data_IF_639085652368
#
_entry.id   IF_639085652368
#
_cell.length_a   1.000
_cell.length_b   1.000
_cell.length_c   1.000
_cell.angle_alpha   90.00
_cell.angle_beta   90.00
_cell.angle_gamma   90.00
#
_symmetry.space_group_name_H-M   'P 1'
#
loop_
_entity.id
_entity.type
_entity.pdbx_description
1 polymer ?
#
# COMPACT_ATOMS: atom_id res chain seq x y z
N UNK A 1 -10.35 -4.28 5.65
CA UNK A 1 -9.07 -5.18 4.94
C UNK A 1 -9.92 -5.71 3.45
N UNK A 2 -9.21 -5.96 2.76
CA UNK A 2 -9.84 -6.32 1.27
C UNK A 2 -9.62 -8.28 1.19
N UNK A 3 -11.04 -8.92 1.28
CA UNK A 3 -11.08 -9.71 1.72
C UNK A 3 -12.32 -10.12 1.29
N UNK A 4 -12.53 -11.30 0.24
CA UNK A 4 -13.63 -11.84 -0.80
C UNK A 4 -14.68 -12.12 0.58
N UNK A 5 -15.60 -11.16 0.09
CA UNK A 5 -16.64 -11.03 0.89
C UNK A 5 -17.49 -12.79 1.03
N UNK A 6 -17.23 -13.53 -0.01
CA UNK A 6 -17.84 -14.75 0.59
C UNK A 6 -17.10 -16.16 1.24
N UNK A 7 -15.70 -15.96 0.74
CA UNK A 7 -14.64 -17.10 1.34
C UNK A 7 -13.73 -16.54 2.37
N UNK A 8 -14.05 -15.37 2.48
CA UNK A 8 -12.66 -14.46 3.78
C UNK A 8 -11.51 -14.72 2.96
N UNK A 9 -11.34 -15.02 1.60
CA UNK A 9 -9.91 -15.16 1.30
C UNK A 9 -9.03 -13.37 1.15
N UNK A 10 -8.33 -13.59 1.62
CA UNK A 10 -7.38 -12.09 1.42
C UNK A 10 -6.74 -12.02 0.22
N UNK A 11 -6.43 -10.63 -0.58
CA UNK A 11 -5.63 -10.59 -1.33
C UNK A 11 -4.07 -10.35 -0.79
N UNK A 12 -3.83 -10.66 0.64
CA UNK A 12 -2.81 -10.30 1.63
C UNK A 12 -2.31 -11.73 1.90
N UNK A 13 -0.72 -11.95 2.08
CA UNK A 13 -0.30 -13.46 2.68
C UNK A 13 -0.11 -14.09 2.08
N UNK A 14 0.47 -15.59 2.37
CA UNK A 14 0.82 -16.91 1.45
C UNK A 14 -0.48 -17.45 1.27
N UNK A 15 -0.84 -17.65 -0.03
CA UNK A 15 -1.77 -18.13 -0.81
C UNK A 15 -2.79 -16.79 -1.20
N UNK A 16 -2.23 -16.04 -1.77
CA UNK A 16 -3.11 -14.88 -2.65
C UNK A 16 -4.18 -15.13 -3.74
N UNK A 17 -5.16 -14.67 -3.26
CA UNK A 17 -6.13 -14.86 -4.33
C UNK A 17 -6.36 -13.20 -5.10
N UNK A 18 -6.40 -13.09 -6.40
CA UNK A 18 -6.97 -11.92 -7.01
C UNK A 18 -8.23 -11.35 -6.60
N UNK A 19 -8.78 -10.47 -6.43
CA UNK A 19 -9.31 -9.61 -6.07
C UNK A 19 -10.22 -8.51 -6.91
N UNK A 20 -11.51 -8.73 -7.29
CA UNK A 20 -11.84 -7.26 -8.31
C UNK A 20 -12.83 -7.10 -6.99
N UNK A 21 -13.23 -5.54 -6.97
CA UNK A 21 -14.26 -5.03 -6.72
C UNK A 21 -15.57 -5.15 -7.62
N UNK A 22 -16.59 -5.49 -7.28
CA UNK A 22 -18.10 -5.61 -8.09
C UNK A 22 -19.05 -4.84 -6.57
N UNK A 23 -19.61 -3.74 -7.49
CA UNK A 23 -20.57 -3.25 -6.25
C UNK A 23 -20.25 -2.32 -5.23
N UNK A 24 -19.11 -2.36 -4.65
CA UNK A 24 -18.54 -1.78 -3.52
C UNK A 24 -17.91 -3.08 -2.88
N UNK A 25 -18.30 -4.09 -3.24
CA UNK A 25 -17.53 -5.44 -2.52
C UNK A 25 -16.79 -6.11 -3.39
N UNK A 26 -15.90 -6.98 -2.22
CA UNK A 26 -14.53 -7.72 -3.53
C UNK A 26 -14.68 -8.66 -2.89
N UNK A 27 -14.66 -9.21 -4.11
CA UNK A 27 -14.76 -10.31 -4.41
C UNK A 27 -13.13 -11.70 -5.12
N UNK A 28 -13.11 -12.85 -4.52
CA UNK A 28 -11.79 -13.42 -5.45
C UNK A 28 -12.92 -14.36 -6.92
N UNK A 29 -11.98 -14.90 -7.79
CA UNK A 29 -12.38 -15.10 -9.71
C UNK A 29 -13.51 -16.51 -9.10
N UNK A 30 -13.53 -17.54 -8.52
CA UNK A 30 -14.30 -18.50 -7.51
C UNK A 30 -15.36 -17.91 -7.13
N UNK A 31 -15.68 -17.27 -6.36
CA UNK A 31 -17.10 -16.79 -5.79
C UNK A 31 -17.17 -15.77 -6.62
N UNK A 32 -16.41 -14.83 -7.28
CA UNK A 32 -17.53 -13.68 -8.21
C UNK A 32 -18.41 -14.97 -9.39
N UNK A 33 -17.51 -15.82 -10.25
CA UNK A 33 -18.64 -16.54 -11.08
C UNK A 33 -19.66 -17.43 -10.46
N UNK A 34 -19.37 -17.78 -9.33
CA UNK A 34 -20.61 -18.44 -8.55
C UNK A 34 -21.77 -17.47 -8.37
N UNK A 35 -21.35 -16.26 -7.69
CA UNK A 35 -22.52 -15.13 -6.93
C UNK A 35 -23.11 -14.35 -8.38
N UNK A 36 -22.05 -13.87 -9.44
CA UNK A 36 -22.57 -12.59 -10.02
C UNK A 36 -21.99 -13.36 -11.39
N UNK A 37 -22.06 -14.36 -12.01
CA UNK A 37 -21.60 -15.31 -13.19
C UNK A 37 -20.35 -14.34 -13.94
N UNK A 38 -20.51 -14.19 -15.16
CA UNK A 38 -19.60 -13.53 -15.98
C UNK A 38 -19.94 -11.64 -15.98
N UNK A 39 -18.78 -11.17 -15.29
CA UNK A 39 -19.11 -9.84 -15.38
C UNK A 39 -18.35 -9.33 -16.68
N UNK A 40 -18.78 -8.19 -17.33
CA UNK A 40 -18.27 -7.61 -18.39
C UNK A 40 -18.43 -6.08 -18.64
N UNK A 41 -17.82 -5.56 -18.81
CA UNK A 41 -18.13 -4.16 -19.16
C UNK A 41 -18.84 -3.87 -20.56
N UNK A 42 -20.07 -3.33 -20.41
CA UNK A 42 -21.11 -2.78 -21.50
C UNK A 42 -20.53 -2.21 -22.12
N UNK A 43 -19.33 -1.43 -22.12
CA UNK A 43 -18.59 -0.02 -22.69
C UNK A 43 -17.70 -0.67 -23.70
N UNK A 44 -16.92 -1.44 -23.01
CA UNK A 44 -15.15 -1.83 -23.59
C UNK A 44 -15.27 -2.93 -23.90
N UNK A 45 -15.86 -4.40 -23.46
CA UNK A 45 -15.93 -5.43 -23.20
C UNK A 45 -14.88 -6.25 -22.60
N UNK A 46 -14.73 -5.09 -21.40
CA UNK A 46 -13.28 -6.15 -20.96
C UNK A 46 -14.21 -6.99 -19.87
N UNK A 47 -13.43 -7.60 -19.60
CA UNK A 47 -13.53 -8.52 -18.64
C UNK A 47 -13.07 -9.06 -17.05
N UNK A 48 -13.89 -8.92 -15.87
CA UNK A 48 -12.98 -9.18 -14.73
C UNK A 48 -11.70 -10.03 -14.55
N UNK A 49 -10.95 -9.79 -13.52
CA UNK A 49 -9.76 -10.83 -13.82
C UNK A 49 -8.92 -11.02 -15.19
N UNK A 50 -9.52 -9.99 -16.36
CA UNK A 50 -8.26 -9.95 -17.66
C UNK A 50 -7.92 -8.71 -17.87
N UNK A 51 -8.71 -7.79 -16.91
CA UNK A 51 -8.39 -6.44 -16.75
C UNK A 51 -7.86 -5.92 -15.67
N UNK A 52 -7.03 -5.43 -15.23
CA UNK A 52 -6.97 -4.22 -13.79
C UNK A 52 -8.34 -3.50 -13.51
N UNK A 53 -9.05 -3.59 -13.86
CA UNK A 53 -10.64 -2.86 -13.76
C UNK A 53 -11.32 -3.46 -12.67
N UNK A 54 -11.99 -2.61 -11.73
CA UNK A 54 -13.20 -3.07 -10.98
C UNK A 54 -14.76 -2.59 -11.89
N UNK A 55 -15.24 -2.76 -10.90
CA UNK A 55 -16.77 -3.07 -12.12
C UNK A 55 -17.89 -2.50 -10.81
N UNK A 56 -18.87 -1.11 -11.68
CA UNK A 56 -20.18 -1.15 -10.88
C UNK A 56 -21.18 -1.46 -11.80
N UNK A 57 -22.28 -1.59 -11.14
CA UNK A 57 -23.70 -1.77 -11.65
C UNK A 57 -24.25 -0.31 -11.93
N UNK A 58 -24.06 0.53 -13.19
CA UNK A 58 -24.82 2.03 -13.86
C UNK A 58 -25.72 1.12 -14.49
N UNK A 59 -26.64 1.86 -14.37
CA UNK A 59 -27.71 1.85 -15.61
C UNK A 59 -28.38 0.06 -15.68
N UNK A 60 -28.05 -0.53 -14.54
CA UNK A 60 -28.27 -2.08 -14.45
C UNK A 60 -27.24 -2.96 -15.42
N UNK A 61 -26.32 -2.29 -15.75
CA UNK A 61 -25.03 -2.54 -16.66
C UNK A 61 -23.83 -2.71 -16.01
N UNK A 62 -23.18 -3.76 -16.04
CA UNK A 62 -22.06 -3.64 -15.48
C UNK A 62 -21.27 -2.68 -16.34
N UNK A 63 -20.16 -1.75 -15.78
CA UNK A 63 -19.19 -0.38 -16.14
C UNK A 63 -17.96 -0.71 -15.33
N UNK A 64 -16.36 -0.66 -16.21
CA UNK A 64 -15.30 -1.07 -15.40
C UNK A 64 -15.13 0.19 -14.85
N UNK A 65 -14.18 0.42 -13.98
CA UNK A 65 -13.84 2.31 -13.52
C UNK A 65 -12.99 2.70 -14.59
N UNK A 66 -12.36 2.04 -15.66
CA UNK A 66 -11.83 2.87 -16.41
C UNK A 66 -12.61 3.57 -17.39
N UNK A 67 -14.29 2.76 -17.58
CA UNK A 67 -14.97 3.57 -18.33
C UNK A 67 -15.85 4.62 -17.42
N UNK A 68 -15.84 4.25 -16.34
CA UNK A 68 -16.52 5.20 -15.29
C UNK A 68 -16.00 6.94 -15.30
N UNK A 69 -14.69 6.22 -15.29
CA UNK A 69 -13.77 7.44 -15.63
C UNK A 69 -13.96 8.51 -16.37
N UNK A 70 -13.79 8.00 -17.90
CA UNK A 70 -13.78 8.21 -19.08
C UNK A 70 -15.37 9.22 -19.49
N UNK A 71 -15.84 8.59 -18.55
CA UNK A 71 -17.79 8.93 -19.08
C UNK A 71 -17.85 9.83 -17.76
N UNK A 72 -17.05 10.50 -16.83
CA UNK A 72 -17.03 11.54 -15.55
C UNK A 72 -18.22 10.94 -14.45
N UNK A 73 -18.22 9.43 -14.99
CA UNK A 73 -19.33 9.11 -13.61
C UNK A 73 -18.99 8.47 -12.37
N UNK A 74 -17.99 8.56 -12.30
CA UNK A 74 -16.87 8.09 -11.17
C UNK A 74 -15.36 8.27 -11.20
N UNK A 75 -14.83 8.51 -10.47
CA UNK A 75 -13.20 7.77 -10.62
C UNK A 75 -12.78 7.01 -10.22
N UNK A 76 -11.69 5.65 -10.64
CA UNK A 76 -11.46 4.89 -10.01
C UNK A 76 -11.04 4.56 -8.81
N UNK A 77 -10.67 5.74 -8.28
CA UNK A 77 -10.11 6.06 -7.22
C UNK A 77 -10.78 5.78 -5.90
N UNK A 78 -11.96 6.84 -6.09
CA UNK A 78 -12.98 6.86 -5.54
C UNK A 78 -14.08 6.31 -5.30
N UNK A 79 -14.32 4.88 -5.79
CA UNK A 79 -14.50 3.95 -5.80
C UNK A 79 -14.38 2.26 -5.07
N UNK A 80 -13.18 2.40 -5.43
CA UNK A 80 -12.23 1.79 -4.96
C UNK A 80 -12.16 2.13 -3.13
N UNK A 81 -12.07 3.45 -2.87
CA UNK A 81 -12.20 3.93 -1.35
C UNK A 81 -13.55 3.71 -0.63
N UNK A 82 -14.73 4.03 -1.83
CA UNK A 82 -16.21 3.71 -1.30
C UNK A 82 -15.66 1.97 -0.57
N UNK A 83 -15.06 1.39 -1.29
CA UNK A 83 -15.74 -0.19 -1.00
C UNK A 83 -14.85 -0.52 0.00
N UNK A 84 -13.31 -0.05 0.27
CA UNK A 84 -12.79 -0.33 1.39
C UNK A 84 -13.06 0.67 2.83
N UNK A 85 -14.25 1.25 2.77
CA UNK A 85 -14.75 1.89 3.96
C UNK A 85 -16.49 1.28 4.01
N UNK A 86 -17.39 0.88 2.99
CA UNK A 86 -18.51 -0.27 3.13
C UNK A 86 -18.12 -1.36 3.71
N UNK A 87 -16.72 -1.96 3.80
CA UNK A 87 -16.71 -2.77 4.93
C UNK A 87 -16.10 -2.31 6.61
N UNK A 88 -16.35 -1.45 6.58
CA UNK A 88 -16.27 -1.03 8.26
C UNK A 88 -17.60 -0.66 8.87
N UNK A 89 -18.64 -0.18 8.14
CA UNK A 89 -20.28 -0.11 8.44
C UNK A 89 -20.91 -1.87 8.51
N UNK A 90 -20.18 -2.71 7.97
CA UNK A 90 -21.43 -4.02 7.92
C UNK A 90 -20.77 -4.89 9.29
N UNK A 91 -19.47 -4.18 9.60
CA UNK A 91 -18.75 -5.29 10.55
C UNK A 91 -19.68 -4.62 11.99
N UNK A 92 -20.56 -3.78 12.26
CA UNK A 92 -21.42 -3.54 13.33
C UNK A 92 -22.36 -3.87 13.77
N UNK A 93 -22.67 -5.11 13.23
CA UNK A 93 -23.87 -5.67 13.22
C UNK A 93 -23.93 -7.42 13.40
N UNK A 94 -22.87 -7.86 14.09
CA UNK A 94 -23.26 -9.48 14.32
C UNK A 94 -21.67 -9.63 15.61
N UNK A 95 -22.53 -9.49 16.67
CA UNK A 95 -21.08 -10.23 17.88
C UNK A 95 -20.84 -10.05 19.10
N UNK A 96 -21.17 -10.84 20.13
CA UNK A 96 -20.92 -10.83 21.41
C UNK A 96 -19.53 -10.64 21.33
N UNK A 97 -19.48 -9.98 22.48
CA UNK A 97 -17.73 -9.74 23.21
C UNK A 97 -17.53 -11.10 23.92
N UNK A 98 -16.21 -11.74 23.61
CA UNK A 98 -14.99 -11.43 24.72
C UNK A 98 -13.77 -10.44 24.16
N UNK A 99 -13.58 -9.92 25.66
CA UNK A 99 -11.88 -9.53 25.77
C UNK A 99 -11.52 -8.93 25.08
N UNK A 100 -10.73 -7.64 25.53
CA UNK A 100 -9.12 -6.95 25.71
C UNK A 100 -8.16 -7.82 25.01
N UNK A 101 -7.84 -6.77 23.72
CA UNK A 101 -6.85 -7.00 23.13
C UNK A 101 -6.64 -6.17 21.75
N UNK A 102 -5.84 -4.91 21.62
CA UNK A 102 -5.49 -3.91 21.08
C UNK A 102 -5.14 -4.35 19.39
N UNK A 103 -5.88 -4.31 19.14
CA UNK A 103 -5.54 -4.48 17.39
C UNK A 103 -4.94 -3.31 16.74
N UNK A 104 -3.82 -3.07 16.49
CA UNK A 104 -3.13 -2.46 15.67
C UNK A 104 -1.58 -3.07 14.49
N UNK A 105 -1.37 -4.51 15.32
CA UNK A 105 0.01 -5.14 15.21
C UNK A 105 0.33 -5.63 13.86
N UNK A 106 -0.78 -5.87 13.45
CA UNK A 106 -0.28 -7.29 11.87
C UNK A 106 0.12 -6.74 11.18
N UNK A 107 0.04 -5.42 10.58
CA UNK A 107 0.77 -4.93 9.60
C UNK A 107 2.49 -4.65 9.71
N UNK A 108 2.23 -3.99 10.87
CA UNK A 108 3.49 -3.38 11.49
C UNK A 108 4.84 -4.61 11.37
N UNK A 109 4.15 -5.53 12.14
CA UNK A 109 4.53 -6.50 12.78
C UNK A 109 5.65 -7.20 11.87
N UNK A 110 5.25 -7.31 10.35
CA UNK A 110 6.12 -8.02 9.07
C UNK A 110 6.96 -7.24 8.34
N UNK A 111 6.92 -5.86 8.44
CA UNK A 111 8.03 -4.87 8.12
C UNK A 111 8.86 -4.56 9.07
N UNK A 112 8.53 -4.69 10.29
CA UNK A 112 9.23 -4.06 11.20
C UNK A 112 10.39 -5.27 11.34
N UNK A 113 9.68 -6.54 11.69
CA UNK A 113 10.77 -7.72 11.63
C UNK A 113 11.74 -7.95 10.17
N UNK A 114 11.92 -7.26 9.63
CA UNK A 114 12.50 -7.71 7.99
C UNK A 114 13.37 -6.33 8.45
N UNK A 115 13.05 -5.54 8.85
CA UNK A 115 14.36 -4.30 9.41
C UNK A 115 14.57 -4.87 10.53
N UNK A 116 14.14 -5.05 11.67
CA UNK A 116 14.95 -5.65 12.78
C UNK A 116 15.52 -6.84 12.67
N UNK A 117 15.66 -7.73 11.47
CA UNK A 117 16.65 -8.74 11.01
C UNK A 117 18.04 -7.93 10.94
N UNK A 118 17.81 -7.08 10.24
CA UNK A 118 19.01 -6.47 9.72
C UNK A 118 20.03 -5.58 10.43
N UNK A 119 19.50 -5.14 11.43
CA UNK A 119 20.12 -4.39 12.42
C UNK A 119 21.04 -5.53 13.17
N UNK A 120 22.02 -4.58 13.20
CA UNK A 120 23.61 -5.71 13.79
C UNK A 120 23.14 -5.93 15.43
N UNK A 121 24.03 -6.49 16.13
CA UNK A 121 23.91 -6.66 17.64
C UNK A 121 24.21 -5.21 18.36
N UNK A 122 23.51 -5.27 19.28
CA UNK A 122 23.04 -3.92 19.67
C UNK A 122 22.83 -2.68 19.17
N UNK A 123 22.46 -3.09 18.03
CA UNK A 123 21.59 -1.70 17.14
C UNK A 123 20.10 -1.64 17.20
N UNK A 124 19.27 -0.89 17.62
CA UNK A 124 18.07 -0.70 17.72
C UNK A 124 17.58 0.58 16.79
N UNK A 125 16.03 0.41 16.54
CA UNK A 125 15.28 1.29 15.79
C UNK A 125 15.11 2.14 16.21
N UNK A 126 14.88 3.43 16.07
CA UNK A 126 14.61 4.12 16.68
C UNK A 126 13.37 4.42 16.58
N UNK A 127 13.29 5.09 15.08
CA UNK A 127 11.91 5.50 14.11
C UNK A 127 11.69 4.63 12.84
N UNK A 128 10.11 4.17 12.81
CA UNK A 128 9.66 3.10 11.85
C UNK A 128 8.29 3.90 11.04
N UNK A 129 8.53 3.86 9.73
CA UNK A 129 6.98 4.65 9.58
C UNK A 129 7.01 3.81 7.76
N UNK A 130 6.01 2.98 8.06
CA UNK A 130 5.48 2.60 6.86
C UNK A 130 5.08 3.10 5.86
N UNK A 131 5.34 2.93 4.86
CA UNK A 131 5.29 3.71 3.42
C UNK A 131 3.89 2.78 2.78
N UNK A 132 3.66 3.02 1.49
CA UNK A 132 2.42 2.21 0.98
C UNK A 132 3.40 0.61 0.87
N UNK A 133 2.31 -0.42 -0.03
CA UNK A 133 1.99 -1.29 0.32
C UNK A 133 3.13 -2.04 0.25
N UNK A 134 3.84 -2.67 0.76
CA UNK A 134 5.38 -3.45 0.87
C UNK A 134 6.80 -2.65 1.02
N UNK A 135 5.66 -1.19 1.45
CA UNK A 135 7.56 -0.21 1.56
C UNK A 135 7.55 0.40 2.86
N UNK A 136 8.36 0.49 3.65
CA UNK A 136 8.92 0.97 4.62
C UNK A 136 10.14 1.44 4.67
N UNK A 137 10.19 2.73 5.76
CA UNK A 137 11.56 3.41 5.72
C UNK A 137 11.68 3.63 7.57
N UNK A 138 13.15 3.05 7.90
CA UNK A 138 13.23 3.32 9.61
C UNK A 138 15.09 3.83 9.78
N UNK A 139 14.73 4.31 11.15
CA UNK A 139 16.72 5.07 11.11
C UNK A 139 17.12 4.10 12.51
N UNK A 140 18.24 4.00 12.67
CA UNK A 140 18.78 3.62 14.07
C UNK A 140 19.88 4.88 13.95
N UNK A 141 20.63 4.61 15.47
CA UNK A 141 21.76 6.04 15.44
C UNK A 141 22.76 5.85 14.47
N UNK A 142 22.76 4.68 13.82
CA UNK A 142 24.36 4.47 12.68
C UNK A 142 23.78 4.83 11.05
N UNK A 143 22.11 4.19 10.98
CA UNK A 143 21.81 4.33 9.40
C UNK A 143 20.54 4.41 9.27
N UNK A 144 20.45 4.77 7.96
CA UNK A 144 19.00 4.78 7.62
C UNK A 144 18.64 3.30 6.49
N UNK A 145 17.52 2.92 6.96
CA UNK A 145 17.02 1.73 6.55
C UNK A 145 15.82 1.75 5.33
N UNK A 146 16.02 1.38 4.35
CA UNK A 146 14.69 1.26 3.29
C UNK A 146 14.38 -0.22 3.24
N UNK A 147 13.43 -0.73 3.27
CA UNK A 147 13.01 -2.16 3.27
C UNK A 147 11.80 -2.13 2.09
N UNK A 148 11.99 -2.95 1.21
CA UNK A 148 10.63 -3.39 0.31
C UNK A 148 10.34 -4.46 0.40
N UNK A 149 9.04 -5.10 0.07
CA UNK A 149 8.42 -6.43 0.10
C UNK A 149 7.81 -6.63 -0.94
N UNK A 150 7.58 -7.75 -1.64
CA UNK A 150 6.64 -7.92 -3.08
C UNK A 150 7.00 -6.87 -4.29
N UNK A 151 5.85 -6.63 -4.88
CA UNK A 151 6.08 -5.76 -6.08
C UNK A 151 6.77 -4.60 -5.51
N UNK A 152 7.43 -4.05 -4.66
CA UNK A 152 7.70 -3.27 -5.32
C UNK A 152 9.43 -3.34 -4.19
N UNK A 153 9.47 -4.38 -4.17
CA UNK A 153 11.31 -5.32 -4.33
C UNK A 153 11.27 -6.22 -5.73
N UNK A 154 10.45 -5.76 -6.85
CA UNK A 154 10.72 -6.56 -7.80
C UNK A 154 9.79 -7.95 -8.22
N UNK A 155 9.61 -8.75 -7.29
CA UNK A 155 9.20 -10.03 -7.63
C UNK A 155 8.02 -10.10 -6.17
N UNK A 156 6.89 -11.06 -6.71
CA UNK A 156 5.76 -11.18 -5.18
C UNK A 156 6.24 -11.57 -4.32
N UNK A 157 7.55 -12.39 -3.74
CA UNK A 157 8.17 -13.32 -2.56
C UNK A 157 8.70 -12.09 -2.17
N UNK A 158 9.72 -11.47 -3.39
CA UNK A 158 10.62 -10.58 -3.12
C UNK A 158 10.76 -9.88 -2.19
N UNK A 159 11.86 -9.64 -0.76
CA UNK A 159 11.79 -8.78 0.24
C UNK A 159 13.36 -8.09 -0.43
N UNK A 160 13.46 -6.53 -0.20
CA UNK A 160 14.82 -5.62 -0.22
C UNK A 160 14.97 -5.20 0.81
N UNK A 161 16.29 -4.71 1.09
CA UNK A 161 16.80 -4.17 2.44
C UNK A 161 17.86 -3.12 1.99
N UNK A 162 17.84 -1.77 2.16
CA UNK A 162 18.79 -0.95 1.86
C UNK A 162 19.41 -0.14 2.71
N UNK A 163 20.64 0.01 3.37
CA UNK A 163 21.16 0.60 4.36
C UNK A 163 21.79 1.72 3.45
N UNK A 164 21.33 2.74 3.92
CA UNK A 164 22.11 4.12 3.59
C UNK A 164 23.42 4.62 4.97
N UNK A 165 24.58 4.93 5.25
CA UNK A 165 25.18 5.60 6.70
C UNK A 165 24.77 6.75 6.65
N UNK A 166 25.04 7.09 7.73
CA UNK A 166 23.90 8.41 8.05
C UNK A 166 25.33 9.49 7.33
N UNK A 167 26.58 9.09 7.16
CA UNK A 167 27.41 9.93 6.36
C UNK A 167 27.30 10.11 5.12
N UNK A 168 26.51 8.80 4.55
CA UNK A 168 26.33 8.90 3.13
C UNK A 168 25.27 9.97 2.26
N UNK A 169 24.07 10.42 3.66
CA UNK A 169 23.27 10.67 3.41
C UNK A 169 23.27 12.37 3.54
N UNK A 170 22.88 13.40 1.98
CA UNK A 170 23.16 14.43 2.30
C UNK A 170 21.67 15.10 2.91
N UNK A 171 20.44 14.45 2.37
CA UNK A 171 19.48 15.06 3.35
C UNK A 171 18.17 13.51 3.27
N UNK A 172 17.06 13.65 3.73
CA UNK A 172 15.93 13.29 3.52
C UNK A 172 14.87 14.07 3.24
N UNK A 173 14.61 13.93 2.01
CA UNK A 173 13.51 14.65 1.65
C UNK A 173 12.54 14.30 1.25
N UNK A 174 11.21 14.93 1.07
CA UNK A 174 9.74 15.04 0.94
C UNK A 174 9.57 15.41 0.02
N UNK A 175 8.71 14.63 -1.05
CA UNK A 175 8.47 15.56 -2.30
C UNK A 175 7.08 15.10 -2.28
N UNK A 176 5.98 16.10 -2.73
CA UNK A 176 4.76 15.80 -2.68
C UNK A 176 4.24 16.07 -4.14
N UNK A 177 3.37 15.17 -4.74
CA UNK A 177 2.69 15.34 -5.85
C UNK A 177 1.25 15.85 -4.98
N UNK A 178 0.34 15.64 -6.64
CA UNK A 178 -0.94 15.28 -6.02
C UNK A 178 -2.34 14.27 -5.63
N UNK A 179 -1.38 13.11 -5.14
CA UNK A 179 -1.85 12.14 -4.68
C UNK A 179 -1.12 11.27 -3.68
N UNK A 180 0.23 11.47 -4.48
CA UNK A 180 1.37 10.71 -3.66
C UNK A 180 2.33 11.45 -3.00
N UNK A 181 3.47 11.38 -2.05
CA UNK A 181 4.50 11.65 -1.67
C UNK A 181 5.77 10.70 -1.99
N UNK A 182 6.44 11.00 -1.78
CA UNK A 182 7.95 10.58 -1.58
C UNK A 182 8.67 10.83 -0.69
N UNK A 183 8.89 9.58 0.18
CA UNK A 183 10.27 10.07 1.29
C UNK A 183 11.17 9.99 0.57
N UNK A 184 12.50 10.19 0.15
CA UNK A 184 13.66 9.88 -0.54
C UNK A 184 15.11 10.05 0.46
N UNK A 185 16.03 9.41 0.41
CA UNK A 185 17.14 9.66 0.99
C UNK A 185 18.03 9.79 -0.40
N UNK A 186 18.61 10.88 -0.35
CA UNK A 186 19.07 11.91 -1.19
C UNK A 186 20.89 11.65 -0.73
N UNK A 187 21.87 11.65 -1.70
CA UNK A 187 23.24 11.48 -1.52
C UNK A 187 23.93 11.11 -2.50
N UNK A 188 25.32 11.22 -2.72
CA UNK A 188 25.91 11.33 -3.55
C UNK A 188 25.75 9.95 -4.55
N UNK A 189 25.71 9.95 -5.79
CA UNK A 189 25.11 9.22 -6.81
C UNK A 189 23.62 8.36 -6.55
N UNK A 190 22.71 8.56 -5.88
CA UNK A 190 21.74 7.85 -5.77
C UNK A 190 20.64 8.65 -6.84
N UNK A 191 19.88 7.93 -7.51
CA UNK A 191 19.02 8.23 -8.35
C UNK A 191 18.00 9.65 -7.65
N UNK A 192 16.99 10.24 -8.74
CA UNK A 192 16.32 11.23 -8.31
C UNK A 192 15.11 10.71 -9.14
N UNK A 193 13.79 11.39 -7.63
CA UNK A 193 12.00 10.62 -8.51
C UNK A 193 11.55 11.49 -8.18
N UNK A 194 10.39 11.79 -9.47
CA UNK A 194 9.44 12.84 -9.76
C UNK A 194 8.28 12.05 -8.77
N UNK A 195 7.78 13.20 -7.96
CA UNK A 195 6.12 12.46 -7.52
C UNK A 195 4.95 12.28 -8.47
N UNK A 196 5.49 12.72 -9.58
CA UNK A 196 4.40 12.91 -11.01
C UNK A 196 4.57 10.81 -11.82
N UNK A 197 5.87 10.46 -11.55
CA UNK A 197 6.19 8.97 -11.76
C UNK A 197 6.25 8.22 -10.49
N UNK A 198 5.16 7.83 -9.66
CA UNK A 198 5.27 7.25 -8.44
C UNK A 198 5.96 5.33 -8.95
N UNK A 199 5.61 5.11 -9.63
CA UNK A 199 6.16 3.90 -10.18
C UNK A 199 7.69 3.48 -10.37
N UNK A 200 8.44 4.58 -10.44
CA UNK A 200 10.05 4.51 -10.39
C UNK A 200 10.43 4.55 -8.61
N UNK A 201 9.94 5.72 -8.14
CA UNK A 201 9.94 5.58 -6.86
C UNK A 201 9.18 4.16 -6.00
N UNK A 202 8.50 3.91 -6.45
CA UNK A 202 7.75 2.74 -5.58
C UNK A 202 9.06 1.39 -5.78
N UNK A 203 9.90 1.44 -6.88
CA UNK A 203 10.88 0.16 -7.27
C UNK A 203 12.24 1.05 -6.81
N UNK A 204 12.36 2.23 -6.37
CA UNK A 204 13.90 2.81 -5.95
C UNK A 204 14.11 1.91 -4.86
N UNK A 205 15.10 1.98 -4.42
CA UNK A 205 16.29 1.34 -3.17
C UNK A 205 16.12 2.30 -1.99
N UNK A 206 16.07 3.61 -2.45
CA UNK A 206 16.18 4.95 -1.90
C UNK A 206 15.05 5.70 -1.04
N UNK A 207 13.90 5.37 -1.60
CA UNK A 207 12.83 6.14 -1.16
C UNK A 207 11.85 4.99 -0.89
N UNK A 208 10.44 5.45 -0.13
CA UNK A 208 9.50 5.15 0.09
C UNK A 208 7.95 5.94 -0.35
N UNK A 209 6.91 5.70 -1.19
CA UNK A 209 5.67 6.50 -1.17
C UNK A 209 4.59 6.26 -0.21
N UNK A 210 4.19 7.77 -0.38
CA UNK A 210 3.04 7.37 0.96
C UNK A 210 1.36 8.23 0.02
N UNK A 211 0.49 8.09 0.63
CA UNK A 211 -0.57 8.99 0.13
C UNK A 211 -0.08 10.16 0.95
N UNK A 212 -1.04 10.98 -0.22
CA UNK A 212 -1.19 12.93 0.60
C UNK A 212 -1.48 12.85 2.08
N UNK A 213 -2.22 12.52 2.24
CA UNK A 213 -3.27 12.50 3.41
C UNK A 213 -2.65 12.18 4.35
N UNK A 214 -1.24 11.38 4.36
CA UNK A 214 -0.24 10.98 5.88
C UNK A 214 1.09 12.07 5.93
N UNK A 215 0.87 13.30 4.82
CA UNK A 215 2.29 14.26 4.70
C UNK A 215 2.63 14.69 5.96
N UNK A 216 2.05 14.79 7.20
CA UNK A 216 2.04 15.35 7.77
C UNK A 216 2.78 13.95 9.42
N UNK A 217 2.28 13.06 8.88
CA UNK A 217 3.33 12.27 9.27
C UNK A 217 4.42 11.57 9.04
N UNK A 218 4.36 11.70 7.83
CA UNK A 218 5.99 11.64 6.89
C UNK A 218 6.86 12.66 7.50
N UNK A 219 6.09 14.15 7.82
CA UNK A 219 6.94 15.60 7.86
C UNK A 219 7.73 14.93 9.20
N UNK A 220 6.49 14.92 10.25
CA UNK A 220 7.57 14.60 11.90
C UNK A 220 8.60 13.74 11.85
N UNK A 221 8.41 12.37 10.98
CA UNK A 221 8.93 11.25 11.28
C UNK A 221 10.38 11.61 10.56
N UNK A 222 10.38 12.37 8.92
CA UNK A 222 11.70 13.02 8.61
C UNK A 222 12.28 13.68 9.81
N UNK A 223 11.74 14.85 10.54
CA UNK A 223 12.23 15.82 11.40
C UNK A 223 12.42 15.18 12.47
N UNK A 224 11.94 13.95 12.87
CA UNK A 224 12.55 12.87 13.97
C UNK A 224 13.96 12.34 13.76
N UNK A 225 14.05 11.74 12.61
CA UNK A 225 14.92 10.74 11.79
C UNK A 225 16.52 11.67 11.62
N UNK A 226 15.96 13.30 11.14
CA UNK A 226 17.17 14.44 10.93
C UNK A 226 17.90 14.37 12.33
N UNK A 227 17.20 14.26 13.23
CA UNK A 227 17.24 14.90 14.69
C UNK A 227 18.27 13.37 15.10
N UNK A 228 18.04 12.44 14.93
CA UNK A 228 18.67 11.51 15.22
C UNK A 228 20.35 11.47 14.50
N UNK A 229 20.20 11.31 13.14
CA UNK A 229 21.37 11.38 11.86
C UNK A 229 22.35 12.74 12.64
N UNK A 230 21.76 13.40 13.23
CA UNK A 230 22.91 14.74 13.56
C UNK A 230 23.33 14.63 15.33
N UNK A 231 23.05 13.56 15.70
CA UNK A 231 23.36 13.26 17.39
C UNK A 231 24.41 12.33 17.81
#
# INVERSE_FOLDING_TARGET
>A
MANCVVCGASNLMMGRVPLVIVDSQWYCEKCLKKVKGKVVCSKCGGEAFVADGHFKTVDGQYMCTDCMEKAGIMKKYEYIMQASTSFRAQAGAAGKEPSAGTGSDSAHGGMRAIIEKETGPGEHVEIFILGNAGEAIACSKNRVIVAKTGIAAGSATGQKVTSFKWSEIQDLELKIGNLYGILQVRGSGLPDYDPANINDAKRADNAVTFLVSRKKEFEDAVTAMKNIGKA
#
